data_IF_453393902918
#
_entry.id   IF_453393902918
#
_cell.length_a   1.000
_cell.length_b   1.000
_cell.length_c   1.000
_cell.angle_alpha   90.00
_cell.angle_beta   90.00
_cell.angle_gamma   90.00
#
_symmetry.space_group_name_H-M   'P 1'
#
loop_
_entity.id
_entity.type
_entity.pdbx_description
1 polymer ?
#
# COMPACT_ATOMS: atom_id res chain seq x y z
N UNK A 1 26.55 -16.89 34.91
CA UNK A 1 26.28 -16.84 32.95
C UNK A 1 25.07 -16.76 32.65
N UNK A 2 23.86 -17.15 33.84
CA UNK A 2 22.40 -16.67 33.72
C UNK A 2 21.98 -15.08 33.54
N UNK A 3 22.66 -14.32 34.40
CA UNK A 3 22.17 -13.10 34.56
C UNK A 3 22.74 -12.39 33.45
N UNK A 4 23.56 -12.23 32.33
CA UNK A 4 24.15 -11.81 31.78
C UNK A 4 23.30 -11.93 30.34
N UNK A 5 22.43 -13.17 29.81
CA UNK A 5 21.91 -13.43 29.01
C UNK A 5 19.81 -12.83 29.15
N UNK A 6 20.29 -12.98 30.25
CA UNK A 6 18.78 -11.86 30.63
C UNK A 6 19.04 -10.44 30.58
N UNK A 7 20.54 -10.02 30.35
CA UNK A 7 20.17 -8.41 31.03
C UNK A 7 19.87 -8.22 29.15
N UNK A 8 21.23 -8.97 28.58
CA UNK A 8 21.03 -9.13 26.52
C UNK A 8 20.05 -9.16 26.14
N UNK A 9 19.07 -10.45 26.29
CA UNK A 9 17.43 -10.36 26.09
C UNK A 9 16.65 -9.00 26.03
N UNK A 10 16.54 -8.48 27.01
CA UNK A 10 15.80 -7.85 27.83
C UNK A 10 16.30 -6.47 26.97
N UNK A 11 17.51 -6.02 26.67
CA UNK A 11 18.26 -5.41 25.77
C UNK A 11 17.70 -5.43 24.19
N UNK A 12 17.55 -6.42 24.57
CA UNK A 12 17.52 -6.41 22.60
C UNK A 12 16.26 -6.47 22.36
N UNK A 13 15.11 -7.29 23.50
CA UNK A 13 13.77 -6.54 23.01
C UNK A 13 13.26 -5.17 23.24
N UNK A 14 13.98 -4.29 24.34
CA UNK A 14 13.48 -2.55 23.92
C UNK A 14 14.04 -2.13 22.46
N UNK A 15 15.57 -2.52 22.12
CA UNK A 15 15.83 -1.87 20.86
C UNK A 15 15.03 -2.37 19.80
N UNK A 16 14.14 -3.34 19.78
CA UNK A 16 13.34 -4.20 18.95
C UNK A 16 12.12 -3.08 18.50
N UNK A 17 11.53 -3.26 19.84
CA UNK A 17 10.10 -2.19 20.09
C UNK A 17 10.65 -0.72 19.99
N UNK A 18 11.79 -0.06 20.22
CA UNK A 18 11.65 1.50 19.81
C UNK A 18 12.13 1.32 18.30
N UNK A 19 12.95 0.18 17.81
CA UNK A 19 12.88 0.14 16.25
C UNK A 19 11.74 -0.18 15.82
N UNK A 20 10.50 -0.40 16.06
CA UNK A 20 9.47 -0.21 15.33
C UNK A 20 8.06 0.50 15.54
N UNK A 21 8.43 1.16 16.81
CA UNK A 21 8.05 2.92 16.95
C UNK A 21 8.43 3.73 16.29
N UNK A 22 10.23 3.70 16.01
CA UNK A 22 10.42 5.04 15.07
C UNK A 22 10.24 4.46 13.06
N UNK A 23 9.92 3.21 13.18
CA UNK A 23 9.51 2.84 11.68
C UNK A 23 7.75 2.99 11.54
N UNK A 24 7.37 2.80 12.98
CA UNK A 24 5.86 3.73 12.37
C UNK A 24 5.99 4.62 12.70
N UNK A 25 6.50 5.77 13.05
CA UNK A 25 6.80 7.35 12.96
C UNK A 25 7.17 7.73 11.48
N UNK A 26 8.12 7.10 10.79
CA UNK A 26 8.24 7.37 9.28
C UNK A 26 7.48 7.27 8.67
N UNK A 27 6.44 5.99 8.82
CA UNK A 27 5.72 5.56 8.13
C UNK A 27 4.51 6.46 8.32
N UNK A 28 4.28 7.12 9.10
CA UNK A 28 2.98 8.18 9.57
C UNK A 28 3.48 9.38 9.32
N UNK A 29 4.70 9.70 9.23
CA UNK A 29 5.59 10.93 8.13
C UNK A 29 4.96 10.89 7.00
N UNK A 30 4.64 9.54 5.73
CA UNK A 30 4.98 9.83 4.58
C UNK A 30 3.83 10.66 4.31
N UNK A 31 3.57 11.38 3.24
CA UNK A 31 2.50 12.12 2.68
C UNK A 31 1.44 11.75 1.73
N UNK A 32 2.25 10.74 1.49
CA UNK A 32 1.36 9.39 -0.07
C UNK A 32 1.01 8.49 0.64
N UNK A 33 -0.11 7.71 0.83
CA UNK A 33 -0.67 6.40 1.56
C UNK A 33 -1.39 5.82 0.34
N UNK A 34 -1.20 4.66 0.02
CA UNK A 34 -2.40 3.48 -0.66
C UNK A 34 -2.80 2.93 -0.12
N UNK A 35 -4.09 2.62 -0.21
CA UNK A 35 -4.73 1.82 0.81
C UNK A 35 -4.78 -0.28 -0.60
N UNK A 36 -4.53 -1.20 -0.03
CA UNK A 36 -4.79 -2.01 -0.90
C UNK A 36 -5.13 -3.56 -0.60
N UNK A 37 -5.56 -4.44 -1.09
CA UNK A 37 -6.91 -5.22 -0.10
C UNK A 37 -5.57 -6.36 0.34
N UNK A 38 -4.24 -7.24 -0.94
CA UNK A 38 -3.90 -7.91 -0.12
C UNK A 38 -2.01 -7.65 0.05
N UNK A 39 -1.45 -8.28 0.69
CA UNK A 39 0.28 -8.26 0.96
C UNK A 39 0.57 -8.44 -0.52
N UNK A 40 -0.12 -9.51 -1.21
CA UNK A 40 0.78 -9.57 -2.91
C UNK A 40 0.79 -8.20 -3.99
N UNK A 41 -0.20 -7.44 -3.58
CA UNK A 41 -0.86 -6.21 -4.21
C UNK A 41 -0.08 -5.30 -3.44
N UNK A 42 0.89 -5.16 -2.51
CA UNK A 42 1.50 -4.36 -1.45
C UNK A 42 2.91 -4.12 -2.26
N UNK A 43 3.19 -6.20 -2.15
CA UNK A 43 4.67 -6.43 -3.06
C UNK A 43 5.19 -5.81 -4.43
N UNK A 44 3.97 -5.89 -4.77
CA UNK A 44 3.95 -6.21 -6.27
C UNK A 44 4.06 -4.56 -6.52
N UNK A 45 3.28 -3.49 -5.89
CA UNK A 45 3.28 -2.26 -6.29
C UNK A 45 4.40 -1.67 -5.69
N UNK A 46 4.89 -2.32 -4.54
CA UNK A 46 6.79 -1.46 -3.79
C UNK A 46 7.70 -1.77 -4.75
N UNK A 47 7.64 -3.08 -5.72
CA UNK A 47 8.56 -3.37 -6.44
C UNK A 47 8.43 -2.84 -8.08
N UNK A 48 7.58 -1.37 -7.79
CA UNK A 48 7.21 -1.10 -9.20
C UNK A 48 7.29 0.54 -9.14
N UNK A 49 6.95 0.89 -7.54
CA UNK A 49 6.98 1.97 -6.86
C UNK A 49 8.65 3.33 -6.94
N UNK A 50 8.88 4.32 -7.23
CA UNK A 50 9.98 4.74 -7.24
C UNK A 50 9.92 5.59 -6.52
N UNK A 51 9.36 6.09 -5.24
CA UNK A 51 8.72 6.77 -4.30
C UNK A 51 8.76 6.21 -3.06
N UNK A 52 8.92 7.27 -1.48
CA UNK A 52 8.49 7.01 -0.57
C UNK A 52 6.92 6.94 -0.29
N UNK A 53 6.21 5.78 -0.23
CA UNK A 53 4.88 6.16 0.10
C UNK A 53 4.22 4.79 1.61
N UNK A 54 3.61 4.98 1.93
CA UNK A 54 3.01 4.40 3.41
C UNK A 54 1.81 3.67 2.45
N UNK A 55 2.32 1.90 2.09
CA UNK A 55 1.41 0.93 1.69
C UNK A 55 0.47 -0.11 3.10
N UNK A 56 -0.84 0.34 2.84
CA UNK A 56 -1.87 -0.14 3.85
C UNK A 56 -2.46 -1.48 3.33
N UNK A 57 -2.44 -2.60 4.00
CA UNK A 57 -3.34 -3.86 3.53
C UNK A 57 -4.10 -3.95 4.22
N UNK A 58 -5.42 -4.53 3.81
CA UNK A 58 -6.81 -4.27 4.36
C UNK A 58 -6.75 -6.16 4.97
N UNK A 59 -6.11 -6.85 4.29
CA UNK A 59 -6.93 -8.43 4.49
C UNK A 59 -8.03 -8.45 3.97
N UNK A 60 -8.33 -8.33 2.55
CA UNK A 60 -9.80 -8.67 2.19
C UNK A 60 -11.44 -7.95 2.88
N UNK A 61 -11.02 -7.48 3.95
CA UNK A 61 -12.43 -6.74 4.41
C UNK A 61 -11.89 -6.02 5.64
N UNK A 62 -12.28 -5.17 5.56
CA UNK A 62 -12.02 -4.20 6.97
C UNK A 62 -13.90 -3.57 7.34
N UNK A 63 -13.21 -3.75 8.93
CA UNK A 63 -15.18 -3.17 9.46
C UNK A 63 -14.99 -1.55 9.79
N UNK A 64 -16.29 -0.84 9.99
CA UNK A 64 -16.33 0.44 9.79
C UNK A 64 -15.88 1.15 10.97
N UNK A 65 -15.83 0.58 12.08
CA UNK A 65 -14.38 1.24 13.02
C UNK A 65 -13.43 1.89 12.54
N UNK A 66 -12.72 0.56 11.94
CA UNK A 66 -11.23 0.26 11.63
C UNK A 66 -11.07 1.46 10.27
N UNK A 67 -12.02 2.00 9.11
CA UNK A 67 -12.08 2.88 7.92
C UNK A 67 -12.20 4.42 9.09
N UNK A 68 -13.20 4.29 9.55
CA UNK A 68 -13.32 5.71 10.71
C UNK A 68 -11.83 5.82 11.40
N UNK A 69 -11.31 4.96 12.19
CA UNK A 69 -9.86 5.22 12.55
C UNK A 69 -8.70 5.69 11.83
N UNK A 70 -8.61 4.84 10.40
CA UNK A 70 -7.77 5.40 9.26
C UNK A 70 -8.18 6.64 8.59
N UNK A 71 -9.55 6.76 8.44
CA UNK A 71 -9.81 8.37 7.93
C UNK A 71 -8.97 9.35 8.67
N UNK A 72 -9.06 9.46 10.26
CA UNK A 72 -8.53 10.38 10.73
C UNK A 72 -7.56 9.64 11.17
N UNK A 73 -6.82 8.80 10.40
CA UNK A 73 -5.46 8.91 10.24
C UNK A 73 -4.67 9.78 9.49
N UNK A 74 -5.43 9.31 7.94
CA UNK A 74 -5.34 9.74 7.03
C UNK A 74 -5.58 11.36 6.53
N UNK A 75 -6.20 12.02 6.98
CA UNK A 75 -7.02 13.23 6.72
C UNK A 75 -6.51 14.07 6.10
N UNK A 76 -5.08 14.43 6.39
CA UNK A 76 -3.81 15.65 5.77
C UNK A 76 -3.15 14.95 4.59
N UNK A 77 -3.45 13.82 4.04
CA UNK A 77 -2.85 12.78 3.18
C UNK A 77 -3.20 12.65 2.12
N UNK A 78 -2.44 12.47 0.89
CA UNK A 78 -2.60 12.11 -0.22
C UNK A 78 -3.30 10.23 -0.41
N UNK A 79 -4.62 10.40 0.10
CA UNK A 79 -4.75 8.97 -0.07
C UNK A 79 -5.18 8.26 -1.95
N UNK A 80 -3.99 7.24 -1.91
CA UNK A 80 -4.58 6.75 -3.40
C UNK A 80 -5.35 4.67 -3.02
N UNK A 81 -6.28 4.47 -4.10
CA UNK A 81 -7.25 3.47 -3.45
C UNK A 81 -6.69 2.27 -4.80
N UNK A 82 -5.86 1.44 -4.12
CA UNK A 82 -5.81 0.43 -5.59
C UNK A 82 -6.43 -1.17 -4.94
N UNK A 83 -7.47 -1.64 -5.52
CA UNK A 83 -7.91 -2.67 -4.86
C UNK A 83 -8.40 -3.65 -6.14
N UNK A 84 -9.14 -4.85 -6.02
CA UNK A 84 -8.64 -5.78 -6.81
C UNK A 84 -10.36 -5.59 -7.74
N UNK A 85 -10.68 -5.86 -9.00
CA UNK A 85 -11.43 -5.73 -9.85
C UNK A 85 -12.29 -6.70 -9.86
N UNK A 86 -12.25 -7.55 -9.02
CA UNK A 86 -13.26 -9.00 -8.52
C UNK A 86 -14.57 -8.51 -8.02
N UNK A 87 -15.18 -9.08 -7.74
CA UNK A 87 -16.54 -8.83 -6.76
C UNK A 87 -16.17 -8.32 -5.25
N UNK A 88 -15.12 -8.74 -4.58
CA UNK A 88 -14.91 -8.51 -3.32
C UNK A 88 -13.96 -7.03 -3.25
N UNK A 89 -13.24 -6.98 -4.32
CA UNK A 89 -12.79 -5.96 -4.33
C UNK A 89 -13.37 -4.37 -4.66
N UNK A 90 -14.28 -4.65 -5.55
CA UNK A 90 -16.00 -3.63 -5.92
C UNK A 90 -16.58 -3.29 -4.49
N UNK A 91 -16.82 -4.69 -3.59
CA UNK A 91 -17.48 -4.41 -2.42
C UNK A 91 -16.51 -3.27 -1.44
N UNK A 92 -15.32 -3.83 -1.47
CA UNK A 92 -14.33 -2.83 -0.39
C UNK A 92 -14.21 -1.36 -1.35
N UNK A 93 -14.46 -0.94 -2.69
CA UNK A 93 -14.25 0.26 -2.97
C UNK A 93 -15.76 0.80 -2.79
N UNK A 94 -16.84 0.09 -2.60
CA UNK A 94 -17.89 1.00 -2.15
C UNK A 94 -17.77 1.22 -0.95
N UNK A 95 -17.03 0.30 0.03
CA UNK A 95 -17.16 0.98 1.93
C UNK A 95 -15.93 1.81 1.68
N UNK A 96 -14.94 2.06 1.30
CA UNK A 96 -13.53 3.08 1.20
C UNK A 96 -14.32 4.69 0.40
N UNK A 97 -15.30 4.49 -0.38
CA UNK A 97 -15.80 5.70 -1.19
C UNK A 97 -16.76 6.34 0.21
N UNK A 98 -16.76 5.53 1.15
CA UNK A 98 -18.08 6.30 1.47
C UNK A 98 -16.99 7.76 2.64
N UNK A 99 -15.82 6.76 2.94
CA UNK A 99 -15.19 7.37 4.67
C UNK A 99 -13.89 8.09 3.61
N UNK A 100 -13.83 7.49 2.66
CA UNK A 100 -12.25 8.36 1.49
C UNK A 100 -12.85 8.53 0.15
N UNK A 101 -13.59 10.21 0.54
CA UNK A 101 -14.62 10.12 -0.83
C UNK A 101 -13.11 11.09 -1.37
N UNK A 102 -12.47 12.01 -0.94
CA UNK A 102 -11.39 12.93 -1.83
C UNK A 102 -10.13 11.87 -1.93
N UNK A 103 -10.41 10.57 -1.81
CA UNK A 103 -8.88 9.27 -2.09
C UNK A 103 -9.02 9.33 -3.51
N UNK A 104 -7.89 8.77 -4.51
CA UNK A 104 -7.49 8.97 -5.93
C UNK A 104 -7.82 7.23 -5.53
N UNK A 105 -9.23 6.98 -6.45
CA UNK A 105 -9.26 5.87 -6.85
C UNK A 105 -8.72 5.40 -8.08
N UNK A 106 -7.86 4.51 -7.52
CA UNK A 106 -7.12 3.84 -9.29
C UNK A 106 -7.87 2.78 -9.80
N UNK A 107 -7.64 2.04 -10.67
CA UNK A 107 -8.05 0.57 -11.21
C UNK A 107 -7.20 -0.06 -12.12
N UNK A 108 -7.40 -1.14 -12.04
CA UNK A 108 -6.32 -2.23 -13.25
C UNK A 108 -7.65 -2.38 -14.52
N UNK A 109 -7.08 -2.88 -15.20
CA UNK A 109 -7.46 -3.52 -16.48
C UNK A 109 -8.98 -5.17 -15.99
N UNK A 110 -9.96 -4.87 -15.70
CA UNK A 110 -10.59 -5.86 -15.14
C UNK A 110 -10.50 -7.17 -16.04
N UNK A 111 -9.81 -7.15 -17.01
CA UNK A 111 -9.23 -8.43 -17.40
C UNK A 111 -8.26 -9.41 -16.92
N UNK A 112 -7.15 -8.31 -15.90
CA UNK A 112 -6.29 -8.90 -14.56
C UNK A 112 -7.38 -9.49 -13.75
N UNK A 113 -8.44 -9.46 -13.25
CA UNK A 113 -9.15 -9.63 -12.04
C UNK A 113 -8.14 -8.70 -10.71
N UNK A 114 -7.20 -9.26 -10.27
CA UNK A 114 -6.18 -8.97 -9.49
C UNK A 114 -5.32 -8.30 -9.65
N UNK A 115 -4.86 -7.20 -8.75
CA UNK A 115 -3.43 -6.08 -8.74
C UNK A 115 -2.55 -7.17 -8.84
N UNK A 116 -2.54 -7.91 -8.12
CA UNK A 116 -1.19 -9.34 -7.85
C UNK A 116 -1.09 -10.19 -9.47
N UNK A 117 -2.31 -9.99 -10.11
CA UNK A 117 -2.51 -11.04 -11.37
C UNK A 117 -1.88 -9.91 -12.67
N UNK A 118 -1.99 -8.85 -12.59
CA UNK A 118 -1.93 -7.77 -13.85
C UNK A 118 -0.10 -7.44 -13.99
N UNK A 119 0.35 -7.52 -15.09
CA UNK A 119 1.70 -7.25 -15.28
C UNK A 119 1.89 -6.03 -14.99
N UNK A 120 3.68 -6.09 -14.79
CA UNK A 120 4.30 -4.55 -13.96
C UNK A 120 4.36 -3.24 -14.27
N UNK A 121 4.14 -3.40 -15.81
CA UNK A 121 3.88 -2.18 -16.56
C UNK A 121 2.83 -1.52 -17.02
N UNK A 122 1.46 -2.63 -16.66
CA UNK A 122 0.29 -2.00 -16.36
C UNK A 122 0.12 -1.53 -15.25
N UNK A 123 0.41 -1.70 -13.96
CA UNK A 123 0.94 -1.24 -12.52
C UNK A 123 1.55 -0.17 -12.97
N UNK A 124 2.49 0.22 -13.66
CA UNK A 124 3.31 1.29 -14.08
C UNK A 124 2.95 2.65 -14.56
N UNK A 125 2.08 2.22 -15.42
CA UNK A 125 1.23 2.94 -15.89
C UNK A 125 0.17 3.10 -15.07
N UNK A 126 -0.76 3.06 -14.44
CA UNK A 126 -1.73 3.26 -13.61
C UNK A 126 -1.26 4.12 -12.87
N UNK A 127 0.11 4.11 -12.04
CA UNK A 127 0.80 4.41 -11.24
C UNK A 127 0.87 5.65 -11.60
N UNK A 128 1.64 5.70 -12.65
CA UNK A 128 2.18 6.86 -13.20
C UNK A 128 1.04 7.86 -13.53
N UNK A 129 0.02 7.46 -14.46
CA UNK A 129 -1.55 8.70 -14.05
C UNK A 129 -1.85 9.03 -13.29
N UNK A 130 -1.32 8.50 -11.82
CA UNK A 130 -1.88 9.21 -10.20
C UNK A 130 -0.79 10.19 -10.32
N UNK A 131 0.12 10.55 -10.92
CA UNK A 131 1.55 11.50 -11.08
C UNK A 131 2.58 10.48 -9.69
N UNK A 132 2.05 9.27 -9.70
CA UNK A 132 3.13 8.59 -9.14
C UNK A 132 4.41 8.33 -9.33
N UNK A 133 5.82 8.58 -8.70
CA UNK A 133 6.65 8.04 -9.55
C UNK A 133 6.86 5.72 -9.59
N UNK A 134 7.66 5.91 -10.69
CA UNK A 134 7.92 4.12 -11.21
C UNK A 134 8.81 4.25 -11.57
N UNK A 135 9.68 2.96 -11.02
CA UNK A 135 11.20 2.57 -11.92
C UNK A 135 10.63 2.22 -13.32
N UNK A 136 11.45 3.29 -13.84
CA UNK A 136 11.44 3.79 -15.74
C UNK A 136 11.71 1.82 -16.51
N UNK A 137 12.54 1.23 -15.72
CA UNK A 137 12.59 -0.21 -16.49
C UNK A 137 11.04 -0.53 -16.86
N UNK A 138 10.10 -0.28 -16.27
CA UNK A 138 8.74 -0.49 -16.59
C UNK A 138 7.88 -0.15 -17.36
N UNK A 139 8.47 0.86 -17.82
CA UNK A 139 7.65 1.95 -18.76
C UNK A 139 8.01 1.47 -20.26
N UNK A 140 9.09 0.41 -20.45
CA UNK A 140 9.33 0.16 -21.76
C UNK A 140 8.44 -1.01 -22.44
N UNK A 141 7.46 -0.81 -23.07
CA UNK A 141 6.91 -1.32 -24.23
C UNK A 141 6.17 -1.48 -25.05
N UNK A 142 6.34 -0.09 -25.34
CA UNK A 142 5.22 0.12 -26.80
C UNK A 142 6.44 0.44 -28.40
N UNK A 143 7.62 0.23 -28.01
CA UNK A 143 8.55 0.04 -29.27
C UNK A 143 8.55 -1.03 -29.61
N UNK A 144 8.21 -2.18 -29.78
CA UNK A 144 8.23 -3.38 -30.53
C UNK A 144 6.99 -3.60 -31.29
N UNK A 145 6.29 -2.81 -32.06
CA UNK A 145 4.96 -3.26 -32.74
C UNK A 145 4.95 -2.49 -34.04
N UNK A 146 6.64 -2.98 -35.28
CA UNK A 146 6.62 -2.16 -36.33
C UNK A 146 7.07 -3.94 -36.83
#
# INVERSE_FOLDING_TARGET
>A
MLAVNFTAFFYNLNISNLTRQVNKMKMDELEKVMIVEGKSDKEKIESVLNEPMRIICTNGTISQLRLEELADELYDKDVYILVDADESGEKLRKQLKREFNEACHLHVDRAYKEVAAAPRHHIASVLLRANLNVHTIFLERKSRGV
#
